data_IF_821206901437
#
_entry.id   IF_821206901437
#
_cell.length_a   1.000
_cell.length_b   1.000
_cell.length_c   1.000
_cell.angle_alpha   90.00
_cell.angle_beta   90.00
_cell.angle_gamma   90.00
#
_symmetry.space_group_name_H-M   'P 1'
#
loop_
_entity.id
_entity.type
_entity.pdbx_description
1 polymer ?
#
# COMPACT_ATOMS: atom_id res chain seq x y z
N UNK A 1 -1.72 -19.41 -5.04
CA UNK A 1 -0.06 -19.29 -4.72
C UNK A 1 0.12 -18.89 -3.64
N UNK A 2 -0.09 -18.20 -2.25
CA UNK A 2 0.75 -17.71 -1.86
C UNK A 2 2.07 -17.16 -1.77
N UNK A 3 2.06 -16.03 -2.45
CA UNK A 3 3.35 -15.66 -3.11
C UNK A 3 3.29 -13.90 -2.54
N UNK A 4 4.69 -13.18 -2.55
CA UNK A 4 5.43 -12.17 -1.96
C UNK A 4 4.80 -11.18 -2.94
N UNK A 5 4.30 -9.64 -2.23
CA UNK A 5 4.46 -8.89 -3.95
C UNK A 5 5.15 -7.91 -3.78
N UNK A 6 6.04 -7.35 -4.63
CA UNK A 6 6.82 -6.12 -4.44
C UNK A 6 5.64 -4.94 -5.16
N UNK A 7 5.61 -3.84 -5.36
CA UNK A 7 4.64 -2.96 -6.05
C UNK A 7 5.77 -1.71 -6.25
N UNK A 8 6.50 -1.18 -6.89
CA UNK A 8 6.93 0.09 -7.14
C UNK A 8 6.05 0.99 -7.75
N UNK A 9 5.51 2.04 -7.19
CA UNK A 9 4.56 3.21 -7.59
C UNK A 9 5.25 4.34 -8.16
N UNK A 10 4.93 4.87 -8.80
CA UNK A 10 5.57 6.15 -9.60
C UNK A 10 5.87 6.05 -10.90
N UNK A 11 6.31 7.48 -11.41
CA UNK A 11 6.31 7.72 -13.27
C UNK A 11 7.99 8.50 -13.04
N UNK A 12 8.54 6.59 -14.25
CA UNK A 12 10.25 6.56 -14.43
C UNK A 12 10.93 8.14 -14.98
N UNK A 13 9.61 8.84 -15.90
CA UNK A 13 9.77 10.10 -16.41
C UNK A 13 9.66 11.58 -15.45
N UNK A 14 9.70 11.46 -14.06
CA UNK A 14 9.19 12.05 -13.19
C UNK A 14 10.45 12.32 -11.69
N UNK A 15 11.99 11.92 -12.44
CA UNK A 15 12.77 12.18 -11.50
C UNK A 15 12.56 11.38 -10.14
N UNK A 16 12.81 11.42 -9.34
CA UNK A 16 13.03 11.27 -8.02
C UNK A 16 11.12 10.05 -8.08
N UNK A 17 10.22 10.49 -8.42
CA UNK A 17 8.68 9.89 -8.37
C UNK A 17 8.77 8.67 -9.59
N UNK A 18 10.32 8.32 -10.08
CA UNK A 18 10.72 7.15 -10.69
C UNK A 18 11.24 6.19 -9.61
N UNK A 19 11.19 6.24 -8.56
CA UNK A 19 11.88 5.28 -7.23
C UNK A 19 11.17 4.07 -7.00
N UNK A 20 10.04 3.73 -7.19
CA UNK A 20 9.29 2.75 -7.50
C UNK A 20 9.82 1.73 -8.85
N UNK A 21 9.31 2.32 -10.28
CA UNK A 21 10.20 1.42 -11.78
C UNK A 21 11.29 1.33 -11.21
N UNK A 22 12.63 2.00 -11.15
CA UNK A 22 13.95 1.75 -10.65
C UNK A 22 14.29 0.44 -9.85
N UNK A 23 13.27 0.97 -8.66
CA UNK A 23 13.41 -0.42 -7.67
C UNK A 23 12.79 -1.41 -8.87
N UNK A 24 11.70 -1.67 -9.16
CA UNK A 24 11.24 -3.15 -9.98
C UNK A 24 12.22 -3.18 -10.65
N UNK A 25 12.60 -2.50 -11.63
CA UNK A 25 13.73 -3.41 -12.50
C UNK A 25 15.42 -3.85 -12.03
N UNK A 26 15.48 -3.24 -11.04
CA UNK A 26 16.88 -3.71 -10.31
C UNK A 26 16.75 -5.03 -9.42
N UNK A 27 15.71 -5.17 -9.06
CA UNK A 27 14.96 -6.64 -8.70
C UNK A 27 14.53 -7.86 -9.43
N UNK A 28 14.46 -7.51 -10.91
CA UNK A 28 13.73 -8.09 -11.79
C UNK A 28 15.47 -8.68 -12.06
N UNK A 29 16.43 -8.17 -11.65
CA UNK A 29 17.82 -8.37 -12.72
C UNK A 29 18.12 -9.76 -11.45
N UNK A 30 17.27 -9.79 -10.31
CA UNK A 30 17.94 -10.72 -9.33
C UNK A 30 17.25 -12.24 -9.24
N UNK A 31 16.07 -12.32 -9.52
CA UNK A 31 15.36 -13.64 -10.17
C UNK A 31 14.71 -13.94 -9.12
N UNK A 32 13.79 -13.33 -8.05
CA UNK A 32 13.14 -13.79 -6.79
C UNK A 32 12.33 -14.65 -7.09
N UNK A 33 12.23 -15.83 -6.52
CA UNK A 33 11.07 -17.22 -6.44
C UNK A 33 10.11 -16.56 -5.58
N UNK A 34 8.56 -16.78 -6.08
CA UNK A 34 7.48 -16.71 -5.70
C UNK A 34 7.36 -15.32 -5.23
N UNK A 35 8.34 -14.41 -5.68
CA UNK A 35 7.57 -12.95 -5.67
C UNK A 35 7.12 -12.34 -6.79
N UNK A 36 6.11 -11.71 -6.89
CA UNK A 36 5.79 -11.03 -8.25
C UNK A 36 6.15 -9.62 -8.08
N UNK A 37 6.78 -8.81 -9.13
CA UNK A 37 6.85 -7.36 -8.92
C UNK A 37 6.06 -6.91 -9.65
N UNK A 38 5.83 -5.57 -9.62
CA UNK A 38 4.16 -5.05 -9.94
C UNK A 38 5.21 -3.13 -10.19
N UNK A 39 5.04 -2.62 -11.29
CA UNK A 39 5.05 -0.98 -11.07
C UNK A 39 3.39 -0.71 -11.57
N UNK A 40 3.17 0.12 -10.76
CA UNK A 40 1.72 1.01 -10.17
C UNK A 40 1.92 2.76 -10.73
N UNK A 41 0.69 2.75 -11.16
CA UNK A 41 0.65 4.18 -11.66
C UNK A 41 0.04 5.00 -9.89
N UNK A 42 -0.04 4.18 -9.08
CA UNK A 42 -0.60 4.81 -7.33
C UNK A 42 -2.22 4.56 -7.68
N UNK A 43 -2.84 4.11 -8.53
CA UNK A 43 -3.99 4.18 -8.92
C UNK A 43 -4.56 3.30 -7.33
N UNK A 44 -5.27 3.77 -6.94
CA UNK A 44 -6.03 2.96 -5.32
C UNK A 44 -6.43 1.89 -5.57
N UNK A 45 -7.12 1.73 -6.33
CA UNK A 45 -8.12 0.47 -7.18
C UNK A 45 -7.60 -0.83 -7.38
N UNK A 46 -6.45 -0.27 -8.64
CA UNK A 46 -5.78 -0.94 -9.07
C UNK A 46 -3.98 -1.59 -7.91
N UNK A 47 -4.24 -0.52 -7.09
CA UNK A 47 -3.59 -1.36 -5.66
C UNK A 47 -3.84 -2.09 -5.08
N UNK A 48 -5.49 -1.94 -4.43
CA UNK A 48 -6.41 -3.03 -3.87
C UNK A 48 -5.94 -4.42 -4.36
N UNK A 49 -6.23 -4.36 -6.01
CA UNK A 49 -6.36 -5.59 -7.02
C UNK A 49 -4.82 -6.51 -6.61
N UNK A 50 -3.72 -5.72 -6.57
CA UNK A 50 -2.80 -6.36 -6.84
C UNK A 50 -1.96 -6.74 -5.68
N UNK A 51 -2.51 -6.49 -4.68
CA UNK A 51 -2.08 -6.69 -3.46
C UNK A 51 -3.23 -7.80 -2.56
N UNK A 52 -4.77 -8.20 -3.59
CA UNK A 52 -5.54 -8.78 -2.64
C UNK A 52 -4.94 -10.50 -2.82
N UNK A 53 -5.69 -10.80 -0.82
CA UNK A 53 -4.94 -12.21 -1.00
C UNK A 53 -3.65 -12.84 -1.15
N UNK A 54 -3.00 -11.98 -0.84
CA UNK A 54 -1.38 -12.14 -0.61
C UNK A 54 -0.94 -12.33 0.85
N UNK A 55 -0.11 -12.87 1.10
CA UNK A 55 0.54 -13.01 2.45
C UNK A 55 1.17 -11.78 2.98
N UNK A 56 1.74 -11.48 1.69
CA UNK A 56 2.83 -9.99 1.55
C UNK A 56 2.62 -8.75 0.48
N UNK A 57 2.84 -7.81 1.15
CA UNK A 57 2.79 -6.98 -0.15
C UNK A 57 3.72 -6.06 0.35
N UNK A 58 4.50 -5.49 -0.29
CA UNK A 58 5.55 -4.37 0.06
C UNK A 58 5.18 -3.35 -1.23
N UNK A 59 5.01 -1.80 -0.95
CA UNK A 59 5.36 -0.70 -1.50
C UNK A 59 6.35 -0.09 -1.37
N UNK A 60 6.38 0.60 -2.58
CA UNK A 60 7.66 1.83 -2.24
C UNK A 60 7.08 3.04 -3.35
N UNK A 61 6.80 4.19 -2.84
CA UNK A 61 6.48 5.04 -3.71
C UNK A 61 7.43 6.29 -3.23
N UNK A 62 7.64 7.50 -3.98
CA UNK A 62 8.11 8.56 -3.79
C UNK A 62 7.06 9.54 -2.70
N UNK A 63 7.89 9.80 -1.62
CA UNK A 63 7.22 10.88 -1.05
C UNK A 63 7.79 12.06 -0.85
N UNK A 64 6.95 12.98 -1.09
CA UNK A 64 7.33 14.90 -1.19
C UNK A 64 7.38 15.32 -0.19
N UNK A 65 8.53 16.08 0.23
CA UNK A 65 8.74 16.68 1.73
C UNK A 65 9.28 18.36 1.30
N UNK A 66 9.21 19.38 2.03
CA UNK A 66 10.10 20.46 1.58
C UNK A 66 10.89 20.78 3.09
N UNK A 67 12.18 21.26 3.58
CA UNK A 67 13.20 20.20 2.43
C UNK A 67 13.17 19.02 2.15
N UNK A 68 13.64 18.24 1.36
CA UNK A 68 13.63 17.05 0.74
C UNK A 68 14.67 16.09 1.93
N UNK A 69 14.66 15.15 2.17
CA UNK A 69 15.47 13.94 2.74
C UNK A 69 15.50 12.62 2.10
N UNK A 70 16.14 12.39 1.24
CA UNK A 70 16.10 11.18 1.15
C UNK A 70 16.68 9.82 1.85
N UNK A 71 15.95 8.51 1.73
CA UNK A 71 15.58 7.68 3.02
C UNK A 71 14.91 8.01 4.19
N UNK A 72 13.85 9.20 4.36
CA UNK A 72 13.41 9.70 5.09
C UNK A 72 12.13 8.43 4.82
N UNK A 73 11.74 8.00 5.68
CA UNK A 73 10.24 7.29 5.67
C UNK A 73 9.54 8.33 6.97
N UNK A 74 7.92 8.28 7.01
CA UNK A 74 7.38 8.24 7.97
C UNK A 74 7.57 7.08 8.98
N UNK A 75 7.67 7.51 10.53
CA UNK A 75 8.50 6.13 11.43
C UNK A 75 7.20 5.19 11.70
N UNK A 76 5.57 5.26 11.25
CA UNK A 76 4.62 4.47 10.91
C UNK A 76 3.75 5.13 9.70
N UNK A 77 3.51 4.06 9.03
CA UNK A 77 2.70 3.57 7.94
C UNK A 77 2.23 2.52 8.20
N UNK A 78 0.90 2.69 8.41
CA UNK A 78 -0.17 1.70 8.40
C UNK A 78 -1.23 1.78 7.21
N UNK A 79 -1.42 0.84 7.00
CA UNK A 79 -2.75 0.27 5.65
C UNK A 79 -3.65 -0.38 6.09
N UNK A 80 -4.73 -0.01 5.77
CA UNK A 80 -5.88 -1.01 6.33
C UNK A 80 -6.86 -1.23 4.95
N UNK A 81 -6.44 -2.50 4.71
CA UNK A 81 -6.78 -2.86 3.49
C UNK A 81 -8.33 -3.96 4.19
N UNK A 82 -9.46 -3.68 3.21
CA UNK A 82 -10.70 -4.46 3.46
C UNK A 82 -11.34 -5.21 2.39
N UNK A 83 -11.52 -6.57 2.60
CA UNK A 83 -11.44 -7.39 1.14
C UNK A 83 -13.08 -6.81 0.97
N UNK A 84 -13.36 -6.54 -0.23
CA UNK A 84 -14.71 -6.02 -0.88
C UNK A 84 -15.60 -7.52 -0.87
N UNK A 85 -17.09 -7.74 -0.45
CA UNK A 85 -17.78 -8.65 -1.16
C UNK A 85 -18.73 -8.73 -2.08
N UNK A 86 -18.62 -6.92 -2.46
CA UNK A 86 -19.86 -6.97 -3.66
C UNK A 86 -19.20 -5.50 -4.49
N UNK A 87 -19.27 -5.42 -5.24
CA UNK A 87 -18.54 -3.68 -6.02
C UNK A 87 -19.76 -4.01 -6.74
N UNK A 88 -20.88 -4.18 -7.25
CA UNK A 88 -21.99 -4.04 -8.58
C UNK A 88 -22.23 -2.17 -7.73
N UNK A 89 -23.56 -1.67 -8.29
CA UNK A 89 -23.79 -0.81 -8.46
C UNK A 89 -24.95 -0.65 -6.89
N UNK A 90 -25.05 0.63 -6.21
CA UNK A 90 -26.10 0.36 -5.26
C UNK A 90 -25.65 1.55 -4.25
N UNK A 91 -26.44 1.32 -3.22
CA UNK A 91 -26.18 2.88 -2.23
C UNK A 91 -25.59 1.70 -0.94
N UNK A 92 -23.75 2.16 -0.62
CA UNK A 92 -23.96 1.71 0.97
C UNK A 92 -22.78 0.52 0.91
N UNK A 93 -22.98 0.30 2.25
CA UNK A 93 -21.83 -1.32 2.53
C UNK A 93 -22.71 -1.89 2.08
N UNK A 94 -22.41 -3.12 1.50
CA UNK A 94 -22.83 -4.93 1.71
C UNK A 94 -22.99 -4.90 2.86
N UNK A 95 -23.99 -6.16 3.30
CA UNK A 95 -23.84 -6.90 4.87
C UNK A 95 -22.40 -7.19 5.33
N UNK A 96 -21.54 -7.97 4.55
CA UNK A 96 -20.53 -8.46 5.09
C UNK A 96 -19.45 -7.55 5.43
N UNK A 97 -19.56 -6.34 4.97
CA UNK A 97 -18.66 -5.10 4.75
C UNK A 97 -18.73 -4.46 6.23
N UNK A 98 -20.00 -4.03 6.15
CA UNK A 98 -20.95 -3.27 7.27
C UNK A 98 -20.38 -4.15 8.33
N UNK A 99 -20.40 -5.40 8.82
CA UNK A 99 -20.14 -6.14 9.97
C UNK A 99 -18.62 -5.76 10.44
N UNK A 100 -17.84 -5.76 9.22
CA UNK A 100 -16.60 -5.27 9.76
C UNK A 100 -16.25 -4.10 10.23
N UNK A 101 -17.14 -3.10 9.73
CA UNK A 101 -16.92 -1.92 9.94
C UNK A 101 -16.39 -1.01 11.69
N UNK A 102 -17.50 -1.77 12.59
CA UNK A 102 -16.72 -1.98 14.31
C UNK A 102 -15.27 -2.15 14.40
N UNK A 103 -14.72 -2.99 13.49
CA UNK A 103 -13.49 -3.67 13.93
C UNK A 103 -12.61 -2.50 12.86
N UNK A 104 -12.69 -2.23 12.08
CA UNK A 104 -11.95 -1.38 11.64
C UNK A 104 -11.75 0.34 11.84
N UNK A 105 -12.73 0.25 12.48
CA UNK A 105 -12.76 1.58 13.36
C UNK A 105 -12.38 1.76 14.62
N UNK A 106 -12.31 0.26 15.35
CA UNK A 106 -11.49 0.04 16.24
C UNK A 106 -9.80 0.37 16.08
N UNK A 107 -9.45 -0.44 15.19
CA UNK A 107 -7.90 -0.20 14.09
C UNK A 107 -7.29 0.84 14.14
N UNK A 108 -8.12 1.98 13.37
CA UNK A 108 -7.61 3.29 12.76
C UNK A 108 -7.79 4.08 14.55
N UNK A 109 -8.86 3.70 15.37
CA UNK A 109 -8.65 4.54 16.55
C UNK A 109 -7.57 4.13 17.59
N UNK A 110 -6.66 2.77 17.55
CA UNK A 110 -5.55 2.34 18.00
C UNK A 110 -4.23 2.79 17.31
N UNK A 111 -4.15 2.85 15.87
CA UNK A 111 -3.17 3.27 15.24
C UNK A 111 -3.16 5.15 15.64
N UNK A 112 -3.96 5.81 15.88
CA UNK A 112 -4.28 7.20 16.02
C UNK A 112 -3.63 7.71 17.62
N UNK A 113 -4.30 6.68 18.31
CA UNK A 113 -3.52 6.56 20.03
C UNK A 113 -2.29 6.75 19.90
N UNK A 114 -1.64 5.71 19.66
CA UNK A 114 0.16 5.23 19.37
C UNK A 114 0.72 6.53 18.99
N UNK A 115 -0.01 7.34 18.03
CA UNK A 115 0.82 8.38 17.50
C UNK A 115 0.77 9.36 18.24
N UNK A 116 -0.31 10.00 19.19
CA UNK A 116 -0.11 10.83 19.91
C UNK A 116 0.78 10.76 20.98
N UNK A 117 0.98 9.80 21.65
CA UNK A 117 1.45 9.56 22.91
C UNK A 117 3.13 9.27 22.55
N UNK A 118 3.74 9.06 21.00
CA UNK A 118 4.93 9.46 20.87
C UNK A 118 5.43 10.72 20.10
N UNK A 119 4.28 12.20 20.47
CA UNK A 119 4.62 12.92 20.34
C UNK A 119 4.24 14.27 21.74
N UNK A 120 3.98 13.77 22.48
CA UNK A 120 3.85 14.47 23.96
C UNK A 120 4.67 13.95 24.64
#
# INVERSE_FOLDING_TARGET
>A
MTGGRVIGIGNEFRRDDGIGPALVARLAARGLPGVRLTVSDGEPTHLLEAWAGRELAVVVDAVHRQPATPGRAPRRLVVLAVEAADTGYGPGLSPAVRAALPWVVRAVLAELRVTRRAAG
#
